data_IF_349524724790
#
_entry.id   IF_349524724790
#
_cell.length_a   1.000
_cell.length_b   1.000
_cell.length_c   1.000
_cell.angle_alpha   90.00
_cell.angle_beta   90.00
_cell.angle_gamma   90.00
#
_symmetry.space_group_name_H-M   'P 1'
#
loop_
_entity.id
_entity.type
_entity.pdbx_description
1 polymer ?
#
# COMPACT_ATOMS: atom_id res chain seq x y z
N UNK A 1 -0.52 3.44 -7.99
CA UNK A 1 -1.68 2.54 -7.77
C UNK A 1 -1.70 1.19 -7.80
N UNK A 2 -2.51 0.72 -6.56
CA UNK A 2 -2.65 -0.76 -6.56
C UNK A 2 -3.77 -1.59 -6.43
N UNK A 3 -4.21 -2.47 -8.44
CA UNK A 3 -5.50 -3.23 -8.22
C UNK A 3 -5.59 -4.69 -7.52
N UNK A 4 -6.32 -4.56 -6.60
CA UNK A 4 -6.30 -6.08 -6.21
C UNK A 4 -6.89 -6.86 -6.75
N UNK A 5 -7.87 -6.78 -7.57
CA UNK A 5 -8.35 -7.91 -8.66
C UNK A 5 -9.96 -8.39 -8.37
N UNK A 6 -10.27 -7.55 -7.40
CA UNK A 6 -11.76 -7.52 -6.96
C UNK A 6 -12.46 -6.31 -7.70
N UNK A 7 -11.43 -5.82 -7.80
CA UNK A 7 -12.53 -4.32 -7.75
C UNK A 7 -11.68 -2.89 -7.00
N UNK A 8 -11.08 -3.56 -5.51
CA UNK A 8 -10.32 -2.90 -4.91
C UNK A 8 -8.93 -2.01 -5.35
N UNK A 9 -9.24 -0.62 -5.25
CA UNK A 9 -8.07 -0.13 -5.89
C UNK A 9 -6.98 0.97 -4.51
N UNK A 10 -6.18 0.98 -4.43
CA UNK A 10 -5.69 1.93 -3.76
C UNK A 10 -4.81 2.87 -4.66
N UNK A 11 -5.00 4.45 -4.17
CA UNK A 11 -4.00 5.33 -4.67
C UNK A 11 -2.86 5.81 -3.62
N UNK A 12 -1.69 6.29 -4.54
CA UNK A 12 -0.86 6.36 -3.35
C UNK A 12 -0.34 7.27 -4.06
N UNK A 13 0.52 8.56 -3.52
CA UNK A 13 0.75 9.79 -4.14
C UNK A 13 2.54 9.74 -2.86
N UNK A 14 3.77 9.30 -3.48
CA UNK A 14 4.93 9.48 -3.17
C UNK A 14 5.45 10.80 -3.48
N UNK A 15 5.75 11.65 -2.80
CA UNK A 15 6.66 12.66 -3.20
C UNK A 15 8.33 12.11 -3.20
N UNK A 16 9.14 12.53 -3.72
CA UNK A 16 10.82 12.34 -3.47
C UNK A 16 11.70 13.41 -4.27
N UNK A 17 12.46 13.73 -3.43
CA UNK A 17 13.44 14.80 -3.68
C UNK A 17 14.40 14.59 -5.12
N UNK A 18 14.71 13.10 -5.38
CA UNK A 18 15.57 12.86 -6.49
C UNK A 18 15.13 13.09 -7.55
N UNK A 19 15.99 12.98 -8.65
CA UNK A 19 15.82 12.84 -9.81
C UNK A 19 15.18 11.53 -10.85
N UNK A 20 15.16 10.49 -9.68
CA UNK A 20 14.94 9.06 -10.48
C UNK A 20 14.89 8.45 -9.22
N UNK A 21 14.26 7.33 -8.79
CA UNK A 21 14.09 6.56 -7.98
C UNK A 21 13.49 4.65 -8.61
N UNK A 22 13.79 3.49 -8.07
CA UNK A 22 13.52 2.75 -8.59
C UNK A 22 11.54 2.49 -8.13
N UNK A 23 10.97 1.60 -9.27
CA UNK A 23 9.77 1.31 -8.72
C UNK A 23 9.32 0.29 -7.32
N UNK A 24 10.99 0.30 -7.02
CA UNK A 24 11.34 -0.83 -5.41
C UNK A 24 11.15 0.08 -4.26
N UNK A 25 11.92 1.24 -4.44
CA UNK A 25 11.75 2.23 -3.34
C UNK A 25 10.47 3.20 -3.49
N UNK A 26 9.79 3.29 -4.59
CA UNK A 26 8.37 3.89 -4.25
C UNK A 26 7.47 3.17 -3.75
N UNK A 27 7.41 2.02 -3.77
CA UNK A 27 6.58 0.79 -3.16
C UNK A 27 7.28 0.65 -1.55
N UNK A 28 8.36 0.94 -1.25
CA UNK A 28 8.68 0.78 -0.54
C UNK A 28 8.57 1.87 0.51
N UNK A 29 8.65 3.32 0.32
CA UNK A 29 8.25 5.13 0.52
C UNK A 29 6.28 5.05 0.33
N UNK A 30 5.81 4.22 -0.36
CA UNK A 30 4.84 3.98 -0.29
C UNK A 30 3.78 3.11 1.12
N UNK A 31 4.72 2.62 1.89
CA UNK A 31 4.22 2.46 3.30
C UNK A 31 3.31 0.95 3.14
N UNK A 32 3.15 0.90 1.59
CA UNK A 32 1.88 -0.65 1.69
C UNK A 32 2.97 -1.63 2.14
N UNK A 33 2.50 -2.56 2.67
CA UNK A 33 3.10 -3.85 3.20
C UNK A 33 2.89 -4.48 1.77
N UNK A 34 4.39 -5.41 2.16
CA UNK A 34 4.99 -5.87 0.55
C UNK A 34 5.36 -7.68 0.98
N UNK A 35 5.57 -8.11 -0.08
CA UNK A 35 6.24 -9.60 0.32
C UNK A 35 6.88 -9.71 -1.34
N UNK A 36 8.63 -9.51 -1.64
CA UNK A 36 9.49 -9.57 -3.00
C UNK A 36 10.08 -10.50 -2.78
N UNK A 37 10.68 -11.08 -4.17
CA UNK A 37 11.49 -12.47 -4.55
C UNK A 37 12.58 -11.49 -5.77
N UNK A 38 13.76 -11.67 -5.55
CA UNK A 38 14.91 -11.00 -6.32
C UNK A 38 15.01 -12.12 -7.12
N UNK A 39 15.04 -11.88 -8.93
CA UNK A 39 15.43 -12.77 -9.47
C UNK A 39 17.27 -12.04 -10.56
N UNK A 40 17.98 -11.64 -9.87
CA UNK A 40 19.36 -11.17 -10.05
C UNK A 40 19.15 -9.80 -11.38
N UNK A 41 19.38 -9.90 -12.39
CA UNK A 41 19.39 -8.64 -13.56
C UNK A 41 18.10 -8.57 -13.67
N UNK A 42 17.08 -9.31 -13.83
CA UNK A 42 15.92 -8.90 -13.60
C UNK A 42 15.12 -8.15 -12.80
N UNK A 43 15.67 -7.94 -11.43
CA UNK A 43 14.90 -7.12 -10.21
C UNK A 43 14.35 -7.89 -9.60
N UNK A 44 13.18 -6.88 -8.78
CA UNK A 44 12.44 -7.58 -7.46
C UNK A 44 11.04 -7.67 -8.24
N UNK A 45 10.46 -9.02 -8.02
CA UNK A 45 9.12 -9.57 -8.40
C UNK A 45 8.63 -9.10 -7.24
N UNK A 46 6.78 -8.87 -7.10
CA UNK A 46 6.36 -8.37 -6.03
C UNK A 46 5.23 -9.60 -5.79
N UNK A 47 5.36 -10.25 -4.77
CA UNK A 47 4.77 -11.45 -4.81
C UNK A 47 3.59 -11.28 -3.85
N UNK A 48 3.61 -10.31 -2.79
CA UNK A 48 1.94 -9.69 -2.65
C UNK A 48 1.84 -8.07 -2.14
N UNK A 49 1.01 -7.79 -2.31
CA UNK A 49 1.00 -5.91 -1.74
C UNK A 49 -0.27 -6.44 -0.58
N UNK A 50 -0.40 -6.01 0.37
CA UNK A 50 -1.55 -5.53 1.80
C UNK A 50 -2.01 -6.91 1.68
N UNK A 51 -3.39 -7.75 1.33
CA UNK A 51 -3.57 -8.67 1.99
C UNK A 51 -3.59 -9.43 1.01
N UNK A 52 -3.37 -9.13 -0.11
CA UNK A 52 -3.35 -9.82 -1.90
C UNK A 52 -2.14 -10.27 -2.16
N UNK A 53 -2.04 -11.52 -2.31
CA UNK A 53 -0.72 -11.79 -3.22
C UNK A 53 -0.86 -13.61 -3.06
N UNK A 54 0.60 -13.84 -3.28
CA UNK A 54 0.96 -15.22 -2.62
C UNK A 54 2.51 -14.89 -1.72
N UNK A 55 3.09 -16.14 -1.26
CA UNK A 55 3.90 -16.24 -0.12
C UNK A 55 5.55 -16.67 -1.15
N UNK A 56 6.34 -16.18 -1.30
CA UNK A 56 7.60 -15.79 -1.58
C UNK A 56 7.86 -17.16 -2.31
N UNK A 57 8.08 -18.46 -1.83
CA UNK A 57 7.58 -20.13 -2.61
C UNK A 57 6.92 -20.42 -3.60
N UNK A 58 5.73 -19.69 -3.46
CA UNK A 58 5.03 -19.84 -4.66
C UNK A 58 5.37 -19.05 -6.24
N UNK A 59 5.52 -17.82 -5.86
CA UNK A 59 5.92 -16.40 -6.71
C UNK A 59 7.44 -16.49 -7.24
N UNK A 60 8.51 -17.00 -6.39
CA UNK A 60 9.45 -17.29 -7.03
C UNK A 60 9.41 -18.91 -8.06
N UNK A 61 8.27 -19.86 -8.04
CA UNK A 61 8.32 -20.72 -8.58
C UNK A 61 7.48 -20.38 -10.11
N UNK A 62 6.60 -19.09 -9.99
CA UNK A 62 5.65 -19.53 -10.82
C UNK A 62 5.97 -17.63 -11.81
N UNK A 63 6.75 -16.93 -11.14
CA UNK A 63 6.72 -15.69 -11.15
C UNK A 63 7.22 -15.15 -12.88
N UNK A 64 7.98 -16.30 -13.83
CA UNK A 64 8.05 -15.89 -14.87
C UNK A 64 7.65 -17.26 -15.99
N UNK A 65 7.01 -17.94 -15.22
CA UNK A 65 6.35 -18.99 -15.74
C UNK A 65 4.82 -18.82 -16.09
N UNK A 66 3.92 -17.91 -15.36
CA UNK A 66 2.94 -17.87 -15.78
C UNK A 66 2.75 -16.24 -16.38
N UNK A 67 1.70 -15.63 -17.08
CA UNK A 67 1.16 -14.62 -17.51
C UNK A 67 -0.22 -14.80 -17.68
N UNK A 68 -1.07 -13.49 -17.50
CA UNK A 68 -2.52 -13.56 -17.48
C UNK A 68 -3.07 -13.51 -16.04
N UNK A 69 -4.08 -14.14 -15.82
CA UNK A 69 -5.30 -13.93 -14.72
C UNK A 69 -5.07 -15.13 -14.18
N UNK A 70 -4.33 -15.64 -13.89
CA UNK A 70 -4.16 -17.01 -12.60
C UNK A 70 -2.80 -16.70 -12.13
N UNK A 71 -1.75 -15.80 -12.83
CA UNK A 71 -0.62 -15.61 -12.63
C UNK A 71 0.02 -14.82 -10.94
N UNK A 72 0.68 -16.09 -9.88
CA UNK A 72 0.39 -15.70 -8.93
C UNK A 72 1.24 -14.59 -8.55
N UNK A 73 1.35 -13.42 -8.78
CA UNK A 73 1.81 -12.13 -8.44
C UNK A 73 1.76 -10.90 -9.13
N UNK A 74 2.13 -9.94 -8.57
CA UNK A 74 1.62 -8.48 -8.97
C UNK A 74 2.12 -8.05 -10.32
N UNK A 75 1.37 -7.43 -11.42
CA UNK A 75 2.36 -7.34 -12.67
C UNK A 75 2.15 -5.58 -12.76
N UNK A 76 3.68 -5.65 -13.16
CA UNK A 76 3.82 -3.71 -12.98
C UNK A 76 3.26 -3.63 -14.07
N UNK A 77 2.63 -2.35 -14.37
CA UNK A 77 2.73 -1.45 -15.31
C UNK A 77 3.15 -0.14 -15.00
N UNK A 78 3.06 0.82 -16.33
CA UNK A 78 3.13 2.30 -16.47
C UNK A 78 2.21 2.95 -17.44
N UNK A 79 1.51 3.94 -16.71
CA UNK A 79 0.45 4.32 -17.47
C UNK A 79 1.70 5.41 -18.65
N UNK A 80 1.39 6.03 -20.29
CA UNK A 80 1.97 6.97 -20.99
C UNK A 80 0.76 8.14 -20.78
N UNK A 81 1.50 9.28 -21.66
CA UNK A 81 0.70 10.25 -21.77
C UNK A 81 -0.68 10.26 -22.73
N UNK A 82 -0.83 8.87 -23.07
CA UNK A 82 -2.44 8.92 -23.63
C UNK A 82 -2.78 8.49 -22.92
N UNK A 83 -2.15 7.91 -21.79
CA UNK A 83 -3.60 7.39 -20.61
C UNK A 83 -3.18 6.01 -21.01
N UNK A 84 -2.37 4.90 -21.93
CA UNK A 84 -2.50 3.90 -22.24
C UNK A 84 -1.35 3.30 -21.30
N UNK A 85 -1.98 1.89 -20.69
CA UNK A 85 -1.02 1.13 -19.59
C UNK A 85 -0.08 0.74 -20.11
N UNK A 86 0.88 0.46 -20.06
CA UNK A 86 2.35 -0.55 -20.78
C UNK A 86 2.60 -1.32 -19.51
N UNK A 87 2.54 -2.55 -19.74
CA UNK A 87 3.29 -3.69 -19.26
C UNK A 87 4.85 -3.29 -19.25
N UNK A 88 5.44 -3.61 -17.65
CA UNK A 88 7.35 -3.69 -17.67
C UNK A 88 6.96 -4.97 -17.17
N UNK A 89 8.18 -5.37 -18.33
CA UNK A 89 8.93 -6.97 -18.26
C UNK A 89 9.70 -6.86 -17.30
N UNK A 90 10.42 -5.49 -16.74
CA UNK A 90 11.84 -5.58 -15.59
C UNK A 90 11.01 -5.81 -14.14
N UNK A 91 11.50 -5.96 -13.30
CA UNK A 91 11.03 -5.92 -11.87
C UNK A 91 11.14 -4.74 -11.46
N UNK A 92 10.58 -4.41 -10.22
CA UNK A 92 10.24 -3.43 -9.58
C UNK A 92 11.68 -2.37 -9.50
N UNK A 93 12.57 -2.96 -9.21
CA UNK A 93 14.07 -2.74 -8.84
C UNK A 93 14.60 -2.26 -10.16
N UNK A 94 14.55 -2.96 -11.10
CA UNK A 94 14.93 -2.56 -12.53
C UNK A 94 14.42 -1.47 -13.05
N UNK A 95 12.98 -0.92 -12.78
CA UNK A 95 12.15 -0.03 -13.68
C UNK A 95 12.65 1.43 -12.68
N UNK A 96 12.81 2.13 -13.63
CA UNK A 96 13.06 3.60 -12.93
C UNK A 96 11.92 4.56 -13.08
N UNK A 97 11.51 5.25 -11.97
CA UNK A 97 10.79 5.98 -11.92
C UNK A 97 11.22 7.74 -12.06
N UNK A 98 10.13 8.66 -12.57
CA UNK A 98 10.88 9.78 -12.40
C UNK A 98 9.85 10.82 -12.31
N UNK A 99 10.17 12.12 -12.23
CA UNK A 99 9.00 12.83 -12.06
C UNK A 99 7.37 13.08 -12.88
N UNK A 100 6.49 12.68 -12.41
CA UNK A 100 5.28 12.44 -13.38
C UNK A 100 5.07 11.16 -13.70
N UNK A 101 6.11 10.17 -13.76
CA UNK A 101 5.78 8.55 -13.74
C UNK A 101 4.22 8.35 -13.09
N UNK A 102 3.15 7.50 -13.70
CA UNK A 102 2.66 7.16 -12.88
C UNK A 102 2.65 5.01 -13.02
N UNK A 103 2.85 4.63 -12.17
CA UNK A 103 2.95 2.88 -11.84
C UNK A 103 2.00 2.68 -11.05
N UNK A 104 1.32 1.75 -11.81
CA UNK A 104 0.46 0.01 -11.16
C UNK A 104 0.68 -0.72 -11.13
N UNK A 105 0.56 -1.56 -10.02
CA UNK A 105 0.69 -3.31 -9.75
C UNK A 105 -0.36 -3.23 -10.00
N UNK A 106 -0.81 -4.43 -10.59
CA UNK A 106 -2.18 -5.47 -10.70
C UNK A 106 -2.55 -6.71 -10.41
N UNK A 107 -2.70 -7.04 -9.59
CA UNK A 107 -3.17 -8.41 -9.34
C UNK A 107 -3.93 -9.31 -10.05
N UNK A 108 -3.36 -10.35 -10.81
CA UNK A 108 -3.43 -11.38 -11.75
C UNK A 108 -4.45 -10.82 -12.88
N UNK A 109 -3.73 -10.49 -13.55
CA UNK A 109 -4.70 -9.57 -14.84
C UNK A 109 -3.94 -9.42 -15.88
N UNK A 110 -4.39 -10.05 -17.16
CA UNK A 110 -4.00 -9.45 -18.55
C UNK A 110 -4.39 -8.15 -18.94
N UNK A 111 -5.34 -7.49 -18.10
CA UNK A 111 -5.25 -6.12 -18.21
C UNK A 111 -5.26 -5.37 -17.12
N UNK A 112 -4.51 -4.23 -16.70
CA UNK A 112 -4.34 -4.00 -15.45
C UNK A 112 -5.40 -3.43 -14.12
N UNK A 113 -6.84 -3.39 -15.30
CA UNK A 113 -7.97 -2.60 -14.26
C UNK A 113 -7.84 -1.42 -13.30
N UNK A 114 -6.90 -0.57 -14.19
CA UNK A 114 -6.77 0.73 -13.58
C UNK A 114 -7.21 2.05 -13.90
N UNK A 115 -7.85 2.79 -13.80
CA UNK A 115 -8.23 3.86 -14.07
C UNK A 115 -7.25 4.93 -14.99
N UNK A 116 -7.37 5.83 -16.20
CA UNK A 116 -6.94 6.37 -16.16
C UNK A 116 -7.08 7.63 -15.38
N UNK A 117 -5.45 8.51 -15.17
CA UNK A 117 -5.56 9.52 -14.03
C UNK A 117 -4.24 10.20 -14.54
N UNK A 118 -4.22 11.27 -14.03
CA UNK A 118 -2.96 12.49 -14.43
C UNK A 118 -2.14 12.36 -12.49
N UNK A 119 -1.30 13.33 -12.71
CA UNK A 119 -0.61 13.21 -11.71
C UNK A 119 -1.47 13.94 -10.52
N UNK A 120 -1.77 15.22 -11.07
CA UNK A 120 -2.87 16.21 -10.40
C UNK A 120 -4.02 15.22 -9.95
N UNK A 121 -4.93 14.47 -10.39
CA UNK A 121 -6.15 14.02 -9.95
C UNK A 121 -5.41 13.17 -8.49
N UNK A 122 -4.25 12.17 -9.16
CA UNK A 122 -4.25 11.48 -7.98
C UNK A 122 -3.79 12.23 -7.15
N UNK A 123 -3.09 13.19 -6.66
CA UNK A 123 -2.88 13.89 -5.52
C UNK A 123 -4.34 14.68 -4.66
N UNK A 124 -5.29 14.81 -5.42
CA UNK A 124 -6.31 15.61 -5.16
C UNK A 124 -6.60 14.68 -4.69
N UNK A 125 -6.60 13.08 -4.96
CA UNK A 125 -7.65 11.95 -4.44
C UNK A 125 -6.89 11.71 -3.37
N UNK A 126 -5.68 11.85 -2.86
CA UNK A 126 -4.94 11.43 -1.90
C UNK A 126 -4.94 12.50 -0.83
N UNK A 127 -5.73 13.73 -1.36
CA UNK A 127 -5.33 14.74 0.15
C UNK A 127 -3.89 15.29 0.02
N UNK A 128 -2.94 15.45 -0.70
CA UNK A 128 -1.87 15.48 -0.87
C UNK A 128 -1.80 17.21 -0.96
N UNK A 129 -1.92 17.77 0.31
CA UNK A 129 -1.68 19.37 0.14
C UNK A 129 -0.18 19.62 -0.44
N UNK A 130 -0.06 20.15 -1.66
CA UNK A 130 1.63 20.92 -1.87
C UNK A 130 2.78 21.45 -1.35
N UNK A 131 2.90 20.78 0.07
CA UNK A 131 3.66 21.47 0.65
C UNK A 131 4.69 20.69 1.59
N UNK A 132 5.51 19.66 0.95
CA UNK A 132 6.35 18.99 1.57
C UNK A 132 6.66 17.64 1.01
N UNK A 133 7.41 16.95 1.14
CA UNK A 133 8.30 15.28 1.32
C UNK A 133 7.10 14.69 2.07
N UNK A 134 6.06 14.15 0.79
CA UNK A 134 5.15 13.45 2.36
C UNK A 134 4.36 11.82 1.25
N UNK A 135 3.95 11.07 1.97
CA UNK A 135 3.54 9.60 1.09
C UNK A 135 1.53 9.90 1.96
N UNK A 136 0.97 9.86 0.72
CA UNK A 136 -0.74 9.86 1.32
C UNK A 136 -1.07 8.93 0.33
N UNK A 137 -2.13 8.02 1.05
CA UNK A 137 -3.01 6.45 0.72
C UNK A 137 -3.92 6.68 1.23
N UNK A 138 -4.92 6.48 -0.47
CA UNK A 138 -6.40 6.79 -0.22
C UNK A 138 -6.67 5.17 -1.27
N UNK A 139 -7.68 4.65 -0.39
CA UNK A 139 -8.09 3.66 -0.70
C UNK A 139 -9.62 3.81 -1.25
N UNK A 140 -9.76 2.77 -2.27
CA UNK A 140 -11.17 2.84 -2.94
C UNK A 140 -11.45 1.58 -3.26
N UNK A 141 -12.60 1.43 -2.51
CA UNK A 141 -13.45 -0.20 -2.61
C UNK A 141 -14.68 -0.13 -3.51
N UNK A 142 -14.80 -1.69 -3.97
CA UNK A 142 -16.01 -1.34 -5.29
C UNK A 142 -17.66 -1.03 -4.53
N UNK A 143 -18.46 -0.77 -4.92
CA UNK A 143 -19.86 -0.41 -4.39
C UNK A 143 -19.48 0.54 -3.16
N UNK A 144 -18.79 0.94 -2.27
CA UNK A 144 -19.03 1.93 -1.02
C UNK A 144 -18.53 0.82 -0.14
N UNK A 145 -17.87 -0.98 -0.79
CA UNK A 145 -17.64 -1.59 0.63
C UNK A 145 -16.71 -0.65 1.51
N UNK A 146 -16.08 -1.11 2.64
CA UNK A 146 -15.67 -0.84 4.02
C UNK A 146 -14.60 -1.90 4.19
N UNK A 147 -13.04 -1.49 4.29
CA UNK A 147 -12.53 -2.67 4.68
C UNK A 147 -13.27 -3.46 5.77
N UNK A 148 -13.37 -4.73 5.72
CA UNK A 148 -13.53 -6.19 6.38
C UNK A 148 -12.36 -5.90 7.85
N UNK A 149 -13.05 -5.51 8.80
CA UNK A 149 -11.91 -5.42 9.85
C UNK A 149 -11.56 -7.00 10.56
N UNK A 150 -10.05 -7.59 9.31
CA UNK A 150 -10.19 -8.50 9.85
C UNK A 150 -9.10 -8.64 11.34
N UNK A 151 -9.08 -9.46 12.49
CA UNK A 151 -8.26 -9.28 13.52
C UNK A 151 -7.16 -9.44 13.84
N UNK A 152 -6.51 -9.86 12.77
CA UNK A 152 -4.86 -10.05 12.20
C UNK A 152 -4.10 -9.17 12.27
N UNK A 153 -3.90 -8.07 13.11
CA UNK A 153 -2.86 -7.12 13.56
C UNK A 153 -2.27 -7.97 14.85
N UNK A 154 -1.09 -8.87 14.68
CA UNK A 154 -0.24 -9.56 15.01
C UNK A 154 0.86 -10.32 14.47
N UNK A 155 1.50 -9.54 13.56
CA UNK A 155 2.56 -9.86 13.53
C UNK A 155 3.30 -8.37 13.62
N UNK A 156 4.64 -8.95 14.32
CA UNK A 156 5.41 -7.72 14.72
C UNK A 156 6.30 -7.26 13.84
N UNK A 157 6.06 -5.91 13.03
CA UNK A 157 6.84 -5.48 12.34
C UNK A 157 8.24 -5.18 13.06
N UNK A 158 9.20 -5.56 12.18
CA UNK A 158 10.06 -5.36 12.71
C UNK A 158 10.81 -3.80 12.07
N UNK A 159 10.13 -3.11 12.76
CA UNK A 159 10.39 -1.68 13.17
C UNK A 159 11.60 -1.63 13.69
N UNK A 160 12.49 -1.38 12.97
CA UNK A 160 14.01 -0.45 13.28
C UNK A 160 13.72 0.53 13.31
N UNK A 161 13.43 1.80 14.43
CA UNK A 161 13.56 2.55 14.50
C UNK A 161 12.68 4.00 14.13
N UNK A 162 11.21 3.82 15.70
CA UNK A 162 11.12 5.48 15.93
C UNK A 162 9.79 4.83 17.34
N UNK A 163 10.57 4.83 18.30
CA UNK A 163 9.78 5.04 19.61
C UNK A 163 9.09 6.46 20.02
N UNK A 164 7.60 6.34 19.52
CA UNK A 164 6.81 7.23 20.04
C UNK A 164 6.06 7.08 21.29
N UNK A 165 6.68 7.20 22.31
CA UNK A 165 6.12 7.85 23.88
C UNK A 165 4.93 8.94 23.72
N UNK A 166 3.93 8.52 23.63
CA UNK A 166 2.80 9.36 24.58
C UNK A 166 2.55 9.23 25.78
N UNK A 167 2.98 9.50 26.82
CA UNK A 167 2.68 9.86 27.56
C UNK A 167 1.71 10.64 28.28
N UNK A 168 -0.02 9.81 28.72
CA UNK A 168 -0.85 10.68 28.84
C UNK A 168 -0.51 11.24 30.64
N UNK A 169 -0.07 12.05 30.66
CA UNK A 169 -0.02 12.74 32.15
C UNK A 169 -1.42 14.14 31.69
N UNK A 170 -2.11 13.24 32.75
CA UNK A 170 -2.95 14.31 34.00
C UNK A 170 -3.65 15.42 33.02
N UNK A 171 -5.44 15.15 33.17
CA UNK A 171 -6.14 16.06 33.56
C UNK A 171 -7.31 15.78 34.58
N UNK A 172 -7.06 15.56 36.08
CA UNK A 172 -7.74 15.78 37.05
C UNK A 172 -8.96 16.75 37.05
N UNK A 173 -10.03 16.76 37.69
CA UNK A 173 -11.09 17.07 38.55
C UNK A 173 -12.26 16.60 38.13
N UNK A 174 -12.86 16.02 39.38
CA UNK A 174 -14.25 15.54 39.09
C UNK A 174 -14.75 14.62 40.87
N UNK A 175 -14.74 15.47 41.62
CA UNK A 175 -15.65 15.35 42.68
C UNK A 175 -16.05 14.15 43.53
N UNK A 176 -15.43 14.27 44.37
CA UNK A 176 -16.44 13.56 45.86
C UNK A 176 -17.51 13.68 45.99
N UNK A 177 -18.72 13.07 46.09
CA UNK A 177 -19.47 12.86 47.02
C UNK A 177 -19.58 11.44 47.74
N UNK A 178 -19.38 11.38 48.88
CA UNK A 178 -19.59 9.96 49.88
C UNK A 178 -21.20 9.97 50.46
N UNK A 179 -21.80 8.60 50.78
CA UNK A 179 -22.73 8.41 51.69
C UNK A 179 -23.97 8.25 50.62
N UNK A 180 -24.78 7.16 51.00
CA UNK A 180 -25.66 6.88 52.16
C UNK A 180 -25.83 5.25 52.92
N UNK A 181 -26.25 5.03 53.69
CA UNK A 181 -26.48 3.78 54.71
C UNK A 181 -27.29 2.71 53.58
N UNK A 182 -27.19 1.48 53.77
CA UNK A 182 -28.36 0.60 54.79
C UNK A 182 -28.05 -1.01 54.20
N UNK A 183 -27.92 -1.69 55.35
CA UNK A 183 -27.78 -3.41 55.16
C UNK A 183 -27.61 -4.03 56.98
N UNK A 184 -28.22 -3.64 57.29
CA UNK A 184 -28.52 -4.84 58.80
C UNK A 184 -29.28 -5.84 58.14
N UNK A 185 -29.02 -7.46 58.29
CA UNK A 185 -29.96 -7.97 58.21
C UNK A 185 -29.07 -9.57 57.99
N UNK A 186 -28.44 -10.10 59.16
CA UNK A 186 -29.00 -10.69 60.45
C UNK A 186 -27.99 -11.28 60.53
#
# INVERSE_FOLDING_TARGET
MIAYGDGHVTYVYVAFPEASISAFELLERSGVPYVSVGFGGLGQGICSIGARGCGPDTCQRNLCQSRGPTAPFSHLFRQDALGEWQFLALGASGTRVEHGDILGWSWTADKPGLDVVTLEELRDRTGVVRSGAGVAVQEVYPNGAQPEETPWQGWPIYATGAAILLGMSGVGAGLVLRARRAGNAE
#
